data_IF_864066403902
#
_entry.id   IF_864066403902
#
_cell.length_a   1.000
_cell.length_b   1.000
_cell.length_c   1.000
_cell.angle_alpha   90.00
_cell.angle_beta   90.00
_cell.angle_gamma   90.00
#
_symmetry.space_group_name_H-M   'P 1'
#
loop_
_entity.id
_entity.type
_entity.pdbx_description
1 polymer ?
#
# COMPACT_ATOMS: atom_id res chain seq x y z
N UNK A 1 26.98 24.46 40.65
CA UNK A 1 27.73 23.24 40.04
C UNK A 1 26.43 22.91 39.11
N UNK A 2 26.58 23.37 38.06
CA UNK A 2 25.48 23.78 37.24
C UNK A 2 25.75 22.64 35.42
N UNK A 3 24.94 21.33 35.92
CA UNK A 3 25.06 20.03 34.95
C UNK A 3 24.41 21.16 33.72
N UNK A 4 25.54 21.26 32.08
CA UNK A 4 24.40 21.21 31.49
C UNK A 4 23.45 19.88 30.93
N UNK A 5 22.64 19.70 30.69
CA UNK A 5 21.81 18.68 29.88
C UNK A 5 22.38 18.67 28.64
N UNK A 6 22.95 17.59 28.24
CA UNK A 6 23.29 17.40 26.46
C UNK A 6 21.86 17.58 25.83
N UNK A 7 21.74 18.24 24.85
CA UNK A 7 20.62 17.81 23.88
C UNK A 7 21.37 16.57 22.78
N UNK A 8 20.52 15.29 23.12
CA UNK A 8 20.84 14.18 22.23
C UNK A 8 19.99 14.71 21.35
N UNK A 9 20.26 14.79 20.27
CA UNK A 9 19.58 15.00 18.91
C UNK A 9 19.97 13.74 18.43
N UNK A 10 19.09 13.42 17.86
CA UNK A 10 18.62 11.94 17.53
C UNK A 10 19.53 11.64 16.14
N UNK A 11 20.25 11.11 15.73
CA UNK A 11 21.09 10.97 14.35
C UNK A 11 20.51 10.11 13.69
N UNK A 12 19.82 10.79 12.77
CA UNK A 12 19.03 10.26 11.84
C UNK A 12 20.02 9.09 10.52
N UNK A 13 20.00 7.75 10.87
CA UNK A 13 21.34 7.43 9.73
C UNK A 13 20.82 7.25 8.24
N UNK A 14 22.20 7.40 7.73
CA UNK A 14 22.33 7.57 6.48
C UNK A 14 21.23 6.70 5.60
N UNK A 15 21.10 5.39 6.12
CA UNK A 15 20.10 3.99 6.01
C UNK A 15 18.62 4.20 5.84
N UNK A 16 18.59 5.83 6.69
CA UNK A 16 17.02 6.22 6.66
C UNK A 16 16.72 6.85 5.61
N UNK A 17 17.77 8.00 5.58
CA UNK A 17 17.45 8.77 4.36
C UNK A 17 17.94 8.26 2.50
N UNK A 18 18.23 6.94 2.62
CA UNK A 18 18.52 6.37 1.47
C UNK A 18 16.79 5.79 1.16
N UNK A 19 16.51 5.36 2.23
CA UNK A 19 15.29 4.69 1.72
C UNK A 19 13.74 5.53 1.55
N UNK A 20 13.98 6.79 1.62
CA UNK A 20 13.37 7.70 1.51
C UNK A 20 13.17 8.75 0.09
N UNK A 21 14.35 7.83 -0.95
CA UNK A 21 14.35 8.18 -2.44
C UNK A 21 14.54 7.13 -3.46
N UNK A 22 14.57 5.84 -2.95
CA UNK A 22 14.43 5.11 -3.69
C UNK A 22 13.11 3.94 -3.53
N UNK A 23 12.35 4.21 -3.06
CA UNK A 23 11.30 2.61 -2.87
C UNK A 23 11.11 2.15 -4.03
N UNK A 24 12.01 0.76 -4.13
CA UNK A 24 12.36 -0.21 -4.72
C UNK A 24 10.98 -0.80 -5.71
N UNK A 25 10.81 -0.82 -6.80
CA UNK A 25 9.68 -2.00 -6.89
C UNK A 25 8.96 -2.72 -6.08
N UNK A 26 10.01 -3.52 -5.60
CA UNK A 26 10.05 -4.71 -4.66
C UNK A 26 9.57 -4.31 -3.24
N UNK A 27 9.96 -3.25 -2.36
CA UNK A 27 9.82 -2.76 -1.47
C UNK A 27 7.87 -1.85 -1.60
N UNK A 28 7.48 -1.77 -2.78
CA UNK A 28 6.16 -1.14 -2.90
C UNK A 28 5.32 -2.55 -2.94
N UNK A 29 6.03 -3.63 -3.55
CA UNK A 29 5.19 -4.87 -3.73
C UNK A 29 4.95 -5.36 -2.14
N UNK A 30 6.42 -5.20 -0.98
CA UNK A 30 6.11 -5.85 -0.13
C UNK A 30 5.15 -5.15 0.69
N UNK A 31 4.85 -3.95 0.30
CA UNK A 31 4.17 -2.78 1.61
C UNK A 31 2.38 -3.59 1.15
N UNK A 32 2.10 -3.48 -0.57
CA UNK A 32 0.98 -3.80 -0.84
C UNK A 32 0.53 -5.14 -0.94
N UNK A 33 1.34 -6.07 -0.19
CA UNK A 33 1.00 -7.45 -0.01
C UNK A 33 0.47 -7.57 1.47
N UNK A 34 -0.85 -8.28 1.73
CA UNK A 34 -1.64 -8.12 3.28
C UNK A 34 -0.49 -9.03 4.04
N UNK A 35 -0.58 -8.36 5.21
CA UNK A 35 -0.01 -8.79 6.52
C UNK A 35 -1.05 -10.25 6.91
N UNK A 36 -0.24 -11.07 5.96
CA UNK A 36 -0.42 -12.71 7.16
C UNK A 36 0.30 -13.42 7.37
N UNK A 37 0.18 -14.21 8.58
CA UNK A 37 1.31 -15.22 9.17
C UNK A 37 2.03 -15.89 8.19
N UNK A 38 1.99 -16.23 7.00
CA UNK A 38 2.32 -16.47 5.78
C UNK A 38 3.81 -15.91 4.85
N UNK A 39 3.66 -14.34 4.95
CA UNK A 39 4.22 -12.98 4.83
C UNK A 39 5.75 -13.07 5.38
N UNK A 40 6.16 -14.45 5.25
CA UNK A 40 7.90 -14.12 5.97
C UNK A 40 8.98 -14.71 4.45
N UNK A 41 10.45 -14.55 4.89
CA UNK A 41 11.63 -14.89 4.30
C UNK A 41 11.68 -13.47 3.36
N UNK A 42 11.26 -12.18 3.74
CA UNK A 42 11.60 -10.74 2.66
C UNK A 42 12.93 -11.08 1.87
N UNK A 43 14.35 -12.00 2.26
CA UNK A 43 15.71 -12.07 1.57
C UNK A 43 15.27 -13.08 0.37
N UNK A 44 14.63 -13.89 0.58
CA UNK A 44 14.08 -14.79 -0.48
C UNK A 44 13.77 -14.47 -1.48
N UNK A 45 12.20 -13.52 -0.97
CA UNK A 45 11.75 -12.82 -2.13
C UNK A 45 12.73 -12.15 -2.61
N UNK A 46 13.41 -11.53 -1.96
CA UNK A 46 14.50 -10.03 -2.70
C UNK A 46 15.33 -11.39 -3.62
N UNK A 47 16.20 -11.76 -3.49
CA UNK A 47 16.91 -12.79 -4.34
C UNK A 47 15.87 -13.09 -6.06
N UNK A 48 14.46 -13.86 -5.48
CA UNK A 48 13.93 -14.26 -6.63
C UNK A 48 13.35 -12.75 -7.65
N UNK A 49 12.80 -11.97 -7.01
CA UNK A 49 12.84 -10.65 -7.28
C UNK A 49 13.78 -10.38 -8.46
N UNK A 50 15.56 -10.36 -7.95
CA UNK A 50 15.93 -9.83 -8.85
C UNK A 50 16.33 -11.25 -9.82
N UNK A 51 16.04 -12.38 -9.80
CA UNK A 51 16.22 -13.64 -10.40
C UNK A 51 15.88 -13.56 -12.00
N UNK A 52 14.16 -12.78 -11.67
CA UNK A 52 12.72 -13.05 -12.53
C UNK A 52 12.83 -11.48 -13.00
N UNK A 53 13.62 -10.49 -13.17
CA UNK A 53 13.87 -9.17 -13.38
C UNK A 53 12.50 -8.53 -13.38
N UNK A 54 11.67 -8.75 -11.62
CA UNK A 54 10.27 -7.97 -11.29
C UNK A 54 10.69 -6.47 -10.89
N UNK A 55 11.60 -6.10 -11.28
CA UNK A 55 11.28 -4.53 -11.24
C UNK A 55 10.58 -4.01 -12.78
N UNK A 56 10.81 -4.31 -13.85
CA UNK A 56 10.36 -4.02 -14.84
C UNK A 56 8.65 -4.33 -15.04
N UNK A 57 8.33 -5.61 -14.50
CA UNK A 57 6.97 -5.83 -14.32
C UNK A 57 6.51 -5.13 -12.87
N UNK A 58 7.50 -4.39 -12.11
CA UNK A 58 6.63 -4.40 -10.70
C UNK A 58 5.31 -3.21 -10.48
N UNK A 59 5.02 -2.72 -11.56
CA UNK A 59 3.55 -2.15 -11.32
C UNK A 59 2.49 -2.89 -11.84
N UNK A 60 2.58 -3.94 -12.40
CA UNK A 60 1.40 -4.77 -12.94
C UNK A 60 0.95 -5.94 -11.87
N UNK A 61 2.66 -6.25 -11.18
CA UNK A 61 2.67 -6.98 -10.52
C UNK A 61 2.08 -6.61 -8.88
N UNK A 62 1.95 -5.11 -8.73
CA UNK A 62 1.24 -4.29 -7.77
C UNK A 62 -0.32 -4.34 -8.17
N UNK A 63 -0.36 -4.10 -9.07
CA UNK A 63 -2.09 -4.00 -9.85
C UNK A 63 -2.51 -5.21 -9.65
N UNK A 64 -1.66 -6.27 -9.84
CA UNK A 64 -2.13 -7.87 -10.17
C UNK A 64 -2.61 -8.20 -8.61
N UNK A 65 -1.95 -7.46 -7.49
CA UNK A 65 -1.94 -7.57 -5.98
C UNK A 65 -3.16 -7.21 -5.77
N UNK A 66 -3.36 -5.66 -5.55
CA UNK A 66 -4.59 -4.75 -5.60
C UNK A 66 -5.71 -5.54 -5.75
N UNK A 67 -5.91 -6.04 -7.31
CA UNK A 67 -7.17 -6.86 -7.77
C UNK A 67 -7.56 -7.88 -7.17
N UNK A 68 -6.53 -9.08 -6.81
CA UNK A 68 -6.65 -9.71 -5.76
C UNK A 68 -7.28 -9.72 -4.22
N UNK A 69 -6.80 -8.33 -4.11
CA UNK A 69 -7.07 -7.94 -2.79
C UNK A 69 -8.69 -7.75 -2.45
N UNK A 70 -9.23 -7.54 -4.08
CA UNK A 70 -10.92 -7.40 -3.95
C UNK A 70 -11.61 -8.55 -4.01
N UNK A 71 -11.06 -9.75 -4.40
CA UNK A 71 -11.34 -11.18 -4.67
C UNK A 71 -11.63 -11.65 -3.49
N UNK A 72 -13.03 -12.04 -3.77
CA UNK A 72 -13.74 -12.80 -2.48
C UNK A 72 -12.96 -14.27 -2.14
N UNK A 73 -11.90 -14.78 -2.70
CA UNK A 73 -11.17 -15.52 -2.46
C UNK A 73 -9.88 -15.49 -1.41
N UNK A 74 -9.57 -14.16 -1.45
CA UNK A 74 -8.56 -13.41 -0.86
C UNK A 74 -9.67 -12.98 0.86
N UNK A 75 -10.81 -12.12 0.56
CA UNK A 75 -11.57 -12.07 1.89
C UNK A 75 -11.78 -12.79 2.19
N UNK A 76 -12.17 -14.16 1.84
CA UNK A 76 -12.82 -15.28 2.63
C UNK A 76 -11.92 -15.35 3.69
N UNK A 77 -12.31 -16.41 4.30
CA UNK A 77 -11.43 -16.89 6.10
C UNK A 77 -10.78 -16.24 6.25
N UNK A 78 -10.65 -14.61 6.55
CA UNK A 78 -9.47 -13.56 6.87
C UNK A 78 -8.25 -13.47 6.44
N UNK A 79 -8.08 -14.26 4.79
CA UNK A 79 -7.12 -14.22 4.26
C UNK A 79 -6.17 -15.57 4.38
N UNK A 80 -7.26 -16.44 5.26
CA UNK A 80 -6.36 -17.87 5.04
C UNK A 80 -5.73 -18.30 3.52
N UNK A 81 -6.62 -18.24 2.57
CA UNK A 81 -6.33 -19.17 1.56
C UNK A 81 -4.79 -17.79 0.49
N UNK A 82 -4.46 -16.72 1.22
CA UNK A 82 -3.70 -15.79 0.82
C UNK A 82 -2.30 -16.72 0.91
N UNK A 83 -1.76 -17.22 -0.47
CA UNK A 83 -0.42 -17.86 -0.77
C UNK A 83 0.84 -17.33 -0.42
N UNK A 84 2.22 -17.53 0.19
CA UNK A 84 3.10 -16.72 0.56
C UNK A 84 3.73 -15.96 -0.70
N UNK A 85 4.33 -14.74 -0.46
CA UNK A 85 4.99 -14.09 -1.51
C UNK A 85 5.95 -14.96 -2.00
N UNK A 86 6.55 -15.53 -1.34
CA UNK A 86 7.73 -16.70 -2.12
C UNK A 86 6.80 -17.29 -2.88
N UNK A 87 5.48 -18.44 -3.01
CA UNK A 87 5.06 -18.86 -3.68
C UNK A 87 4.93 -18.25 -4.74
N UNK A 88 4.18 -16.80 -4.58
CA UNK A 88 3.43 -15.99 -5.44
C UNK A 88 4.57 -15.43 -6.41
N UNK A 89 5.86 -15.62 -5.88
CA UNK A 89 6.93 -14.74 -7.28
C UNK A 89 7.19 -16.06 -8.00
N UNK A 90 7.53 -17.72 -6.98
CA UNK A 90 7.99 -18.52 -7.71
C UNK A 90 7.37 -18.67 -9.02
N UNK A 91 5.76 -19.08 -8.86
CA UNK A 91 4.81 -19.00 -9.78
C UNK A 91 4.44 -17.94 -10.83
N UNK A 92 5.42 -16.88 -10.67
CA UNK A 92 5.10 -16.08 -11.59
C UNK A 92 3.54 -15.54 -12.42
N UNK A 93 2.46 -15.62 -10.72
CA UNK A 93 1.08 -15.51 -11.06
C UNK A 93 0.52 -14.37 -11.59
N UNK A 94 1.17 -13.24 -11.90
CA UNK A 94 0.95 -12.14 -13.00
C UNK A 94 1.09 -12.39 -14.29
N UNK A 95 2.22 -13.26 -14.49
CA UNK A 95 1.98 -13.79 -15.92
C UNK A 95 1.17 -14.72 -17.03
N UNK A 96 0.37 -13.98 -17.08
CA UNK A 96 -1.24 -14.82 -17.81
C UNK A 96 -2.37 -14.40 -17.61
N UNK A 97 -2.23 -13.28 -16.35
CA UNK A 97 -3.25 -12.53 -15.48
C UNK A 97 -3.46 -11.56 -16.44
N UNK A 98 -5.11 -11.41 -16.95
CA UNK A 98 -5.43 -10.28 -17.33
C UNK A 98 -5.96 -9.45 -16.35
N UNK A 99 -5.23 -8.22 -15.98
CA UNK A 99 -5.80 -7.02 -14.85
C UNK A 99 -6.61 -6.74 -15.41
N UNK A 100 -7.79 -6.44 -15.18
CA UNK A 100 -8.75 -5.07 -15.80
C UNK A 100 -8.35 -4.06 -15.10
N UNK A 101 -8.22 -2.67 -15.79
CA UNK A 101 -7.92 -1.25 -15.21
C UNK A 101 -8.34 -0.96 -14.30
N UNK A 102 -7.99 -1.12 -13.23
CA UNK A 102 -8.80 0.00 -12.05
C UNK A 102 -8.99 1.16 -12.32
N UNK A 103 -10.42 1.68 -12.08
CA UNK A 103 -10.52 2.73 -11.60
C UNK A 103 -9.81 3.90 -10.96
N UNK A 104 -8.83 4.69 -11.53
CA UNK A 104 -7.96 5.33 -10.27
C UNK A 104 -8.86 6.41 -9.30
N UNK A 105 -8.63 5.68 -8.49
CA UNK A 105 -9.09 6.47 -7.00
C UNK A 105 -8.53 8.15 -7.15
N UNK A 106 -7.65 8.52 -7.53
CA UNK A 106 -7.30 10.13 -7.41
C UNK A 106 -8.56 10.78 -9.25
N UNK A 107 -9.11 10.02 -9.15
CA UNK A 107 -9.56 10.65 -10.44
C UNK A 107 -11.01 11.12 -9.83
N UNK A 108 -11.38 12.20 -9.32
CA UNK A 108 -12.67 12.50 -8.29
C UNK A 108 -13.39 13.07 -9.56
N UNK A 109 -14.08 12.53 -10.31
CA UNK A 109 -15.15 13.02 -11.35
C UNK A 109 -15.62 14.61 -11.17
N UNK A 110 -15.11 15.52 -11.82
CA UNK A 110 -15.99 17.10 -11.56
C UNK A 110 -16.87 17.06 -10.97
N UNK A 111 -17.83 15.93 -10.82
CA UNK A 111 -19.47 16.23 -10.40
C UNK A 111 -18.76 15.95 -8.86
N UNK A 112 -18.44 15.22 -8.13
CA UNK A 112 -18.39 14.51 -6.84
C UNK A 112 -17.69 15.76 -6.10
N UNK A 113 -16.52 16.96 -6.91
CA UNK A 113 -15.75 18.15 -6.12
C UNK A 113 -17.09 18.93 -6.51
N UNK A 114 -17.75 19.09 -7.20
CA UNK A 114 -19.22 20.15 -6.78
C UNK A 114 -19.92 20.22 -5.94
N UNK A 115 -20.29 18.91 -5.47
CA UNK A 115 -21.04 18.40 -4.36
C UNK A 115 -20.39 18.47 -2.75
N UNK A 116 -19.17 18.52 -2.73
CA UNK A 116 -18.08 18.51 -1.68
C UNK A 116 -18.30 19.95 -1.46
N UNK A 117 -17.86 20.69 -2.64
CA UNK A 117 -17.98 22.31 -2.68
C UNK A 117 -19.62 22.82 -1.81
N UNK A 118 -20.41 22.32 -2.52
CA UNK A 118 -22.09 22.79 -1.80
C UNK A 118 -22.06 22.28 -0.32
N UNK A 119 -21.63 21.04 -0.19
CA UNK A 119 -22.10 20.59 0.77
C UNK A 119 -21.02 21.47 1.75
N UNK A 120 -19.90 21.75 1.86
CA UNK A 120 -19.13 22.96 2.86
C UNK A 120 -19.79 24.22 2.83
N UNK A 121 -20.31 24.50 2.13
CA UNK A 121 -20.84 26.02 2.42
C UNK A 121 -22.34 26.01 2.65
N UNK A 122 -22.59 25.02 2.64
CA UNK A 122 -24.25 24.71 3.37
C UNK A 122 -24.78 25.31 4.62
N UNK A 123 -24.97 26.27 4.99
CA UNK A 123 -25.11 26.44 6.77
C UNK A 123 -25.00 25.37 7.49
N UNK A 124 -24.86 25.38 8.78
CA UNK A 124 -24.82 24.25 9.54
C UNK A 124 -26.18 23.99 10.09
N UNK A 125 -26.92 23.19 10.61
CA UNK A 125 -27.88 22.52 10.89
C UNK A 125 -28.01 23.52 12.31
N UNK A 126 -29.43 24.20 12.22
CA UNK A 126 -28.99 25.39 13.25
C UNK A 126 -29.53 24.20 14.69
N UNK A 127 -28.82 25.35 15.57
CA UNK A 127 -28.50 24.42 17.03
C UNK A 127 -29.90 24.12 17.88
N UNK A 128 -30.89 25.13 18.01
CA UNK A 128 -32.35 25.06 17.74
C UNK A 128 -32.96 23.10 17.67
N UNK A 129 -32.86 22.59 16.56
CA UNK A 129 -33.06 21.21 16.11
C UNK A 129 -31.93 20.29 16.64
N UNK A 130 -30.97 20.55 16.67
CA UNK A 130 -30.38 19.38 17.39
C UNK A 130 -30.46 18.97 19.07
N UNK A 131 -30.84 20.00 19.60
CA UNK A 131 -31.78 19.46 21.15
C UNK A 131 -32.62 19.29 21.43
N UNK A 132 -33.35 18.52 20.45
CA UNK A 132 -34.97 17.87 20.49
C UNK A 132 -34.35 16.10 20.58
#
# INVERSE_FOLDING_TARGET
MTTVRLCFAPTFTKKQMEKMMFESGFDKFWIAYPKTPRKGAKSECQKKWVKFYCETQADQIIKHIEWMKTTEQWLKSNGAFIPAPLVYLNQQRWDGAEVPEMPDKNQVDSALQKIFEDDKKAAPMPDYIRER
#
